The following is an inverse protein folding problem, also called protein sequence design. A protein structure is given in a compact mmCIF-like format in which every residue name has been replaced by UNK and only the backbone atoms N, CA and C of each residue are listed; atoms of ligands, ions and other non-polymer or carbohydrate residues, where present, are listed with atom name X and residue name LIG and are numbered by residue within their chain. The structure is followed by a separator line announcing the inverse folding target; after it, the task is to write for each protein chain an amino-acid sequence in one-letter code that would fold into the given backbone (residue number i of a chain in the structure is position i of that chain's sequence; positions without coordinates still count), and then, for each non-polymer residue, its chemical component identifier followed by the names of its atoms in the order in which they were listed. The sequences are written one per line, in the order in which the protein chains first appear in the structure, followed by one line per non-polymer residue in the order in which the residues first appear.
data_IF_139461964644
#
_entry.id   IF_139461964644
#
_cell.length_a   1.000
_cell.length_b   1.000
_cell.length_c   1.000
_cell.angle_alpha   90.00
_cell.angle_beta   90.00
_cell.angle_gamma   90.00
#
_symmetry.space_group_name_H-M   'P 1'
#
loop_
_entity.id
_entity.type
_entity.pdbx_description
1 polymer ?
#
# COMPACT_ATOMS: atom_id res chain seq x y z
N UNK A 1 7.31 16.72 -31.47
CA UNK A 1 6.61 17.42 -31.05
C UNK A 1 6.65 16.87 -29.61
N UNK A 2 6.91 17.65 -28.60
CA UNK A 2 7.11 17.72 -27.26
C UNK A 2 6.00 18.90 -26.77
N UNK A 3 4.60 18.11 -26.66
CA UNK A 3 3.68 18.88 -26.19
C UNK A 3 4.30 19.34 -24.82
N UNK A 4 4.44 20.40 -23.76
CA UNK A 4 4.45 21.18 -22.84
C UNK A 4 3.10 20.55 -21.82
N UNK A 5 3.38 19.74 -21.27
CA UNK A 5 2.83 19.07 -20.62
C UNK A 5 2.50 19.79 -18.83
N UNK A 6 1.26 19.96 -18.84
CA UNK A 6 1.15 20.64 -17.96
C UNK A 6 0.71 19.98 -16.55
N UNK A 7 1.28 19.87 -15.13
CA UNK A 7 0.88 18.57 -14.38
C UNK A 7 -0.33 18.99 -14.52
N UNK A 8 -1.29 17.89 -14.11
CA UNK A 8 -2.70 17.43 -13.48
C UNK A 8 -2.81 18.55 -12.52
N UNK A 9 -2.28 18.72 -11.48
CA UNK A 9 -1.98 19.74 -10.14
C UNK A 9 -2.79 21.20 -10.57
N UNK A 10 -1.89 21.48 -11.45
CA UNK A 10 -2.25 23.00 -12.15
C UNK A 10 -3.19 23.17 -13.33
N UNK A 11 -3.33 22.07 -14.18
CA UNK A 11 -4.55 22.19 -15.36
C UNK A 11 -6.30 22.11 -14.81
N UNK A 12 -5.89 21.03 -13.57
CA UNK A 12 -7.39 20.10 -13.40
C UNK A 12 -7.85 20.62 -11.59
N UNK A 13 -6.31 20.54 -10.80
CA UNK A 13 -6.65 21.36 -9.08
C UNK A 13 -6.29 19.85 -8.44
N UNK A 14 -5.85 18.67 -9.37
CA UNK A 14 -5.58 17.14 -8.86
C UNK A 14 -4.42 17.15 -8.14
N UNK A 15 -4.35 17.07 -6.69
CA UNK A 15 -3.32 16.73 -5.73
C UNK A 15 -2.80 15.41 -5.42
N UNK A 16 -1.60 14.78 -5.55
CA UNK A 16 -1.10 14.19 -5.14
C UNK A 16 -0.12 13.88 -3.49
N UNK A 17 -0.96 12.97 -2.69
CA UNK A 17 0.11 12.92 -1.60
C UNK A 17 0.15 11.13 -1.38
N UNK A 18 1.33 10.60 -0.20
CA UNK A 18 1.51 9.24 0.22
C UNK A 18 1.46 9.57 1.40
N UNK A 19 0.27 7.97 1.79
CA UNK A 19 0.11 8.15 3.20
C UNK A 19 1.16 6.51 3.32
N UNK A 20 1.69 6.84 4.84
CA UNK A 20 2.52 5.80 5.35
C UNK A 20 2.35 5.13 6.65
N UNK A 21 2.25 4.38 6.83
CA UNK A 21 1.93 3.53 8.14
C UNK A 21 2.48 2.17 8.63
N UNK A 22 3.29 1.91 9.81
CA UNK A 22 3.68 0.84 9.74
C UNK A 22 2.97 -0.17 10.83
N UNK A 23 1.76 0.33 11.02
CA UNK A 23 0.80 -0.47 11.99
C UNK A 23 -0.26 -1.17 11.02
N UNK A 24 -1.11 -2.00 11.17
CA UNK A 24 -1.80 -2.42 10.84
C UNK A 24 -2.85 -1.95 10.46
N UNK A 25 -3.67 -1.98 9.81
CA UNK A 25 -5.27 -1.78 9.32
C UNK A 25 -6.27 -2.47 10.77
N UNK A 26 -7.41 -1.93 11.31
CA UNK A 26 -8.13 -2.83 12.03
C UNK A 26 -9.28 -3.16 10.51
N UNK A 27 -9.56 -4.45 10.81
CA UNK A 27 -10.46 -5.09 9.28
C UNK A 27 -12.19 -4.04 9.29
N UNK A 28 -12.51 -4.05 10.01
CA UNK A 28 -13.70 -3.23 10.28
C UNK A 28 -13.45 -1.65 9.43
N UNK A 29 -12.55 -1.27 10.85
CA UNK A 29 -12.42 0.14 10.51
C UNK A 29 -11.92 0.75 8.97
N UNK A 30 -10.84 -0.38 8.40
CA UNK A 30 -10.71 -0.19 6.81
C UNK A 30 -11.84 -0.66 5.63
N UNK A 31 -13.05 -1.69 5.82
CA UNK A 31 -13.87 -1.55 5.28
C UNK A 31 -15.13 -0.75 5.62
N UNK A 32 -15.08 -0.09 6.88
CA UNK A 32 -16.56 1.07 6.43
C UNK A 32 -15.71 2.31 5.80
N UNK A 33 -14.97 2.46 5.63
CA UNK A 33 -14.23 3.51 4.92
C UNK A 33 -14.08 3.37 3.52
N UNK A 34 -14.15 1.86 3.01
CA UNK A 34 -13.61 1.75 2.00
C UNK A 34 -15.38 1.70 1.28
N UNK A 35 -16.06 1.47 1.74
CA UNK A 35 -17.34 1.18 1.68
C UNK A 35 -18.65 2.79 1.52
N UNK A 36 -17.57 3.67 2.59
CA UNK A 36 -17.46 5.27 1.86
C UNK A 36 -16.35 5.83 1.14
N UNK A 37 -15.84 5.07 -0.05
CA UNK A 37 -14.76 5.98 -0.65
C UNK A 37 -14.74 7.25 -1.55
N UNK A 38 -14.15 8.38 -1.35
CA UNK A 38 -14.55 9.48 -1.76
C UNK A 38 -14.37 9.31 -3.30
N UNK A 39 -15.89 10.14 -4.22
CA UNK A 39 -15.69 10.40 -5.42
C UNK A 39 -14.61 11.11 -6.19
N UNK A 40 -13.92 12.04 -4.74
CA UNK A 40 -13.15 12.99 -5.77
C UNK A 40 -11.59 12.02 -6.04
N UNK A 41 -11.73 10.96 -5.20
CA UNK A 41 -9.85 10.02 -5.62
C UNK A 41 -10.06 9.55 -6.80
N UNK A 42 -9.72 10.27 -7.79
CA UNK A 42 -9.57 9.68 -9.58
C UNK A 42 -9.00 8.14 -9.34
N UNK A 43 -7.43 8.43 -8.43
CA UNK A 43 -6.94 6.76 -8.40
C UNK A 43 -5.89 6.86 -7.25
N UNK A 44 -6.18 5.51 -6.76
CA UNK A 44 -5.30 5.08 -5.97
C UNK A 44 -4.53 3.85 -5.83
N UNK A 45 -3.30 3.57 -5.12
CA UNK A 45 -2.40 2.38 -5.65
C UNK A 45 -1.55 2.60 -4.10
N UNK A 46 -1.78 1.11 -3.79
CA UNK A 46 -1.16 0.72 -2.90
C UNK A 46 -0.95 -0.25 -1.36
N UNK A 47 -0.25 -0.80 -1.05
CA UNK A 47 0.09 -1.94 -0.42
C UNK A 47 -0.74 -1.32 1.25
N UNK A 48 -1.20 -2.61 2.06
CA UNK A 48 -1.58 -2.15 2.98
C UNK A 48 -1.25 -3.52 4.14
N UNK A 49 -1.65 -3.56 5.14
CA UNK A 49 -1.70 -4.46 6.12
C UNK A 49 -2.61 -4.65 7.38
N UNK A 50 -3.12 -6.29 7.17
CA UNK A 50 -4.64 -5.91 7.62
C UNK A 50 -4.55 -6.97 9.05
N UNK A 51 -4.85 -6.30 10.23
CA UNK A 51 -4.65 -7.05 11.65
C UNK A 51 -4.93 -8.13 11.64
N UNK A 52 -6.05 -8.90 10.53
CA UNK A 52 -6.73 -10.05 10.47
C UNK A 52 -5.83 -10.87 9.60
N UNK A 53 -5.05 -10.51 9.03
CA UNK A 53 -4.17 -10.86 8.05
C UNK A 53 -2.77 -11.25 7.90
N UNK A 54 -2.16 -11.55 9.10
CA UNK A 54 -0.82 -11.05 9.67
C UNK A 54 0.23 -11.63 8.79
N UNK A 55 -0.08 -12.69 7.72
CA UNK A 55 0.68 -13.23 7.20
C UNK A 55 1.12 -12.28 5.59
N UNK A 56 -0.01 -12.08 4.81
CA UNK A 56 -0.38 -11.21 3.86
C UNK A 56 0.05 -9.85 3.49
N UNK A 57 0.25 -9.79 2.52
CA UNK A 57 0.09 -8.17 2.19
C UNK A 57 -0.78 -8.02 1.18
N UNK A 58 -1.86 -7.14 1.50
CA UNK A 58 -3.03 -6.64 0.33
C UNK A 58 -2.51 -5.54 -0.27
N UNK A 59 -3.19 -5.62 -1.79
CA UNK A 59 -2.88 -4.51 -2.70
C UNK A 59 -3.97 -3.84 -2.86
N UNK A 60 -4.50 -2.69 -3.02
CA UNK A 60 -5.36 -1.20 -3.21
C UNK A 60 -4.98 -1.19 -4.57
N UNK A 61 -6.21 -1.24 -5.57
CA UNK A 61 -5.69 -0.51 -6.83
C UNK A 61 -6.94 -0.22 -7.38
N UNK A 62 -7.11 1.89 -7.82
CA UNK A 62 -8.31 2.25 -8.10
C UNK A 62 -7.48 2.56 -9.07
N UNK A 63 -8.74 2.70 -10.35
CA UNK A 63 -8.48 3.79 -11.62
C UNK A 63 -10.12 4.14 -11.88
N UNK A 64 -9.92 5.08 -12.09
CA UNK A 64 -11.30 5.55 -12.32
C UNK A 64 -12.36 5.14 -11.26
N UNK A 65 -13.84 4.32 -11.36
CA UNK A 65 -14.74 4.42 -10.39
C UNK A 65 -14.39 2.61 -10.43
N UNK A 66 -13.36 2.19 -10.72
CA UNK A 66 -13.23 0.63 -10.69
C UNK A 66 -12.40 0.49 -9.61
N UNK A 67 -11.99 -0.19 -8.47
CA UNK A 67 -11.51 -0.44 -7.12
C UNK A 67 -10.97 -1.87 -6.75
N UNK A 68 -9.86 -2.30 -6.82
CA UNK A 68 -9.59 -3.67 -6.52
C UNK A 68 -8.70 -4.34 -5.29
N UNK A 69 -9.13 -4.88 -4.52
CA UNK A 69 -8.24 -4.99 -3.22
C UNK A 69 -8.17 -6.90 -3.82
N UNK A 70 -6.53 -6.98 -3.40
CA UNK A 70 -6.27 -8.23 -3.25
C UNK A 70 -5.07 -8.60 -2.90
N UNK A 71 -4.78 -9.88 -2.44
CA UNK A 71 -3.17 -10.23 -1.91
C UNK A 71 -2.24 -10.34 -2.96
N UNK A 72 -1.07 -9.80 -2.25
CA UNK A 72 -0.02 -9.39 -3.38
C UNK A 72 1.73 -10.30 -2.54
N UNK A 73 1.26 -11.41 -2.09
CA UNK A 73 2.14 -11.69 -1.29
C UNK A 73 2.86 -12.02 0.04
N UNK A 74 3.35 -12.44 0.55
CA UNK A 74 3.70 -13.04 1.87
C UNK A 74 4.18 -11.71 2.85
N UNK A 75 3.96 -11.22 4.06
CA UNK A 75 4.44 -10.11 5.09
C UNK A 75 5.77 -10.91 5.72
N UNK A 76 7.03 -10.26 4.95
CA UNK A 76 7.99 -10.58 5.54
C UNK A 76 8.81 -10.96 6.78
N UNK A 77 7.82 -10.33 7.73
CA UNK A 77 8.13 -10.33 8.66
C UNK A 77 7.45 -12.08 9.83
N UNK A 78 6.49 -12.47 8.77
CA UNK A 78 5.81 -13.27 9.30
C UNK A 78 6.46 -14.88 8.40
N UNK A 79 7.37 -14.72 7.51
CA UNK A 79 7.63 -15.64 6.86
C UNK A 79 9.09 -16.18 8.20
N UNK A 80 9.12 -17.72 8.06
CA UNK A 80 9.91 -18.69 8.81
C UNK A 80 11.49 -17.91 8.86
N UNK A 81 11.68 -17.89 10.01
CA UNK A 81 13.38 -17.24 10.42
C UNK A 81 14.04 -17.51 8.86
N UNK A 82 14.32 -18.83 8.83
CA UNK A 82 15.54 -19.12 7.58
C UNK A 82 15.23 -18.18 6.27
N UNK A 83 13.61 -18.59 6.15
CA UNK A 83 13.41 -18.16 4.84
C UNK A 83 13.57 -16.10 4.82
N UNK A 84 13.55 -15.60 5.54
CA UNK A 84 13.14 -14.18 6.18
C UNK A 84 14.64 -13.92 6.03
N UNK A 85 15.65 -14.66 6.66
CA UNK A 85 17.06 -14.60 6.64
C UNK A 85 17.79 -14.28 5.68
N UNK A 86 17.33 -15.56 4.58
CA UNK A 86 17.67 -15.94 3.39
C UNK A 86 17.27 -13.81 2.44
N UNK A 87 16.08 -13.91 2.69
CA UNK A 87 15.17 -12.72 1.77
C UNK A 87 16.16 -11.32 2.12
N UNK A 88 16.36 -10.92 3.52
CA UNK A 88 16.95 -9.99 4.26
C UNK A 88 18.47 -10.45 3.04
N UNK A 89 19.16 -10.94 3.67
CA UNK A 89 20.60 -11.01 2.95
C UNK A 89 20.91 -11.17 1.19
N UNK A 90 19.59 -11.35 0.33
CA UNK A 90 19.31 -11.27 -1.05
C UNK A 90 19.25 -9.11 -1.02
N UNK A 91 18.01 -9.03 -0.20
CA UNK A 91 17.48 -7.31 -0.07
C UNK A 91 17.87 -6.79 0.97
N UNK A 92 18.72 -6.37 1.39
CA UNK A 92 19.62 -6.02 2.76
C UNK A 92 18.70 -4.30 2.89
N UNK A 93 18.56 -3.87 1.95
CA UNK A 93 17.89 -2.72 1.92
C UNK A 93 15.78 -2.56 2.63
N UNK A 94 15.78 -4.10 2.73
CA UNK A 94 14.34 -4.20 3.72
C UNK A 94 14.44 -3.50 5.04
N UNK A 95 15.49 -3.99 5.38
CA UNK A 95 16.13 -3.26 6.90
C UNK A 95 16.15 -1.74 7.04
N UNK A 96 15.92 -0.69 6.02
CA UNK A 96 16.39 0.56 6.36
C UNK A 96 14.67 1.22 6.69
N UNK A 97 13.80 0.74 6.69
CA UNK A 97 12.56 0.72 6.84
C UNK A 97 11.83 -0.19 7.78
N UNK A 98 12.47 -1.05 8.55
CA UNK A 98 12.18 -2.18 9.44
C UNK A 98 11.63 -1.39 11.01
N UNK A 99 10.64 -2.30 11.31
CA UNK A 99 9.79 -1.95 12.62
C UNK A 99 10.32 -3.20 13.06
N UNK A 100 10.63 -3.28 14.96
CA UNK A 100 11.03 -4.51 15.74
C UNK A 100 9.66 -5.02 16.22
N UNK A 101 8.49 -4.17 16.13
CA UNK A 101 7.22 -5.00 16.13
C UNK A 101 6.33 -5.91 14.91
N UNK A 102 6.41 -5.50 13.94
CA UNK A 102 5.61 -5.06 12.45
C UNK A 102 6.51 -5.92 11.45
N UNK A 103 8.37 -5.54 11.52
CA UNK A 103 9.01 -5.95 10.35
C UNK A 103 9.02 -4.59 9.15
#
# INVERSE_FOLDING_TARGET
NSEHHTPETEEYGINSFVYRRKSPFHPKRLMNWLEKWPVDVVRAKGFFWLASRNSMIGLLSQAGSSITIQGAGEWIAALPETERNQMIAEEPEVLKNWDEQYG
#
